data_IF_130549630272
#
_entry.id   IF_130549630272
#
_cell.length_a   1.000
_cell.length_b   1.000
_cell.length_c   1.000
_cell.angle_alpha   90.00
_cell.angle_beta   90.00
_cell.angle_gamma   90.00
#
_symmetry.space_group_name_H-M   'P 1'
#
loop_
_entity.id
_entity.type
_entity.pdbx_description
1 polymer ?
#
# COMPACT_ATOMS: atom_id res chain seq x y z
N UNK A 1 -11.22 -1.12 31.49
CA UNK A 1 -11.04 -0.33 29.87
C UNK A 1 -10.03 -0.13 29.00
N UNK A 2 -10.20 -1.08 27.90
CA UNK A 2 -8.80 -1.48 27.27
C UNK A 2 -8.72 -0.61 25.78
N UNK A 3 -7.21 0.14 25.90
CA UNK A 3 -7.61 1.17 24.36
C UNK A 3 -7.97 0.18 22.98
N UNK A 4 -8.95 0.85 21.87
CA UNK A 4 -8.95 0.26 21.29
C UNK A 4 -8.02 -0.44 20.18
N UNK A 5 -8.03 -1.55 19.10
CA UNK A 5 -7.18 -1.99 18.07
C UNK A 5 -6.75 -1.05 17.24
N UNK A 6 -5.77 -1.76 16.73
CA UNK A 6 -5.54 -1.17 15.87
C UNK A 6 -5.10 -2.36 14.43
N UNK A 7 -5.67 -2.30 13.20
CA UNK A 7 -6.12 -3.27 12.14
C UNK A 7 -4.85 -2.57 11.25
N UNK A 8 -3.99 -3.36 10.76
CA UNK A 8 -2.82 -2.66 9.76
C UNK A 8 -3.01 -3.27 8.92
N UNK A 9 -4.30 -4.22 8.56
CA UNK A 9 -4.73 -4.97 6.80
C UNK A 9 -5.92 -4.44 6.38
N UNK A 10 -6.08 -3.93 6.23
CA UNK A 10 -7.99 -3.44 5.81
C UNK A 10 -7.94 -2.81 4.21
N UNK A 11 -9.13 -3.00 3.83
CA UNK A 11 -9.57 -2.59 2.43
C UNK A 11 -10.90 -1.46 2.94
N UNK A 12 -10.84 -0.82 3.50
CA UNK A 12 -11.90 0.49 4.02
C UNK A 12 -11.75 1.17 3.47
N UNK A 13 -10.66 1.99 2.58
CA UNK A 13 -10.87 3.28 2.17
C UNK A 13 -11.87 3.37 1.38
N UNK A 14 -12.69 2.75 0.49
CA UNK A 14 -13.89 3.15 -0.87
C UNK A 14 -15.10 3.52 0.22
N UNK A 15 -15.42 3.22 1.56
CA UNK A 15 -16.02 3.26 2.73
C UNK A 15 -15.56 4.78 3.59
N UNK A 16 -14.23 4.65 4.02
CA UNK A 16 -13.78 5.78 4.82
C UNK A 16 -14.61 6.86 3.31
N UNK A 17 -14.00 7.22 2.21
CA UNK A 17 -13.62 8.44 1.47
C UNK A 17 -15.32 8.58 0.25
N UNK A 18 -15.95 7.36 1.26
CA UNK A 18 -17.36 7.57 0.23
C UNK A 18 -18.23 9.08 0.59
N UNK A 19 -18.94 9.70 -0.66
CA UNK A 19 -20.75 10.24 -0.29
C UNK A 19 -20.95 10.06 0.84
N UNK A 20 -21.36 8.65 0.74
CA UNK A 20 -22.44 8.32 2.11
C UNK A 20 -21.63 8.48 3.62
N UNK A 21 -22.29 9.33 4.37
CA UNK A 21 -21.39 9.41 5.80
C UNK A 21 -21.70 8.47 6.74
N UNK A 22 -22.95 7.32 6.36
CA UNK A 22 -22.88 6.34 7.28
C UNK A 22 -22.12 5.10 6.79
N UNK A 23 -21.87 4.85 5.72
CA UNK A 23 -20.15 3.97 5.12
C UNK A 23 -18.99 4.69 5.63
N UNK A 24 -18.62 6.24 5.87
CA UNK A 24 -17.38 6.70 6.41
C UNK A 24 -17.30 6.54 8.11
N UNK A 25 -18.97 6.20 8.91
CA UNK A 25 -18.35 6.17 10.26
C UNK A 25 -17.80 4.51 10.16
N UNK A 26 -17.48 3.63 9.65
CA UNK A 26 -16.49 2.14 9.62
C UNK A 26 -17.01 1.73 10.43
N UNK A 27 -18.45 1.34 10.78
CA UNK A 27 -18.94 0.81 12.00
C UNK A 27 -19.09 -0.74 12.51
N UNK A 28 -18.49 -1.12 10.98
CA UNK A 28 -18.05 -2.72 11.20
C UNK A 28 -16.98 -2.70 11.58
N UNK A 29 -16.25 -2.07 11.57
CA UNK A 29 -14.74 -2.30 12.50
C UNK A 29 -15.00 -1.88 13.81
N UNK A 30 -16.16 -0.55 14.49
CA UNK A 30 -15.66 0.01 15.62
C UNK A 30 -16.58 -1.31 16.40
N UNK A 31 -17.62 -1.73 15.94
CA UNK A 31 -18.39 -2.91 16.41
C UNK A 31 -17.73 -4.12 16.92
N UNK A 32 -16.72 -4.20 16.77
CA UNK A 32 -15.47 -5.08 16.64
C UNK A 32 -14.53 -4.85 17.74
N UNK A 33 -14.33 -3.50 18.23
CA UNK A 33 -13.16 -2.51 19.04
C UNK A 33 -11.86 -2.24 17.97
N UNK A 34 -12.05 -2.30 16.53
CA UNK A 34 -11.02 -1.62 15.90
C UNK A 34 -11.28 0.10 16.07
N UNK A 35 -10.30 0.89 16.74
CA UNK A 35 -10.40 2.21 16.49
C UNK A 35 -9.36 2.82 15.38
N UNK A 36 -8.63 1.96 14.41
CA UNK A 36 -7.66 2.62 13.60
C UNK A 36 -7.14 1.64 12.81
N UNK A 37 -7.28 1.95 11.25
CA UNK A 37 -7.27 0.67 10.70
C UNK A 37 -6.18 1.76 9.15
N UNK A 38 -5.37 0.50 8.73
CA UNK A 38 -4.63 0.87 7.77
C UNK A 38 -5.10 0.35 5.95
N UNK A 39 -4.98 1.10 5.45
CA UNK A 39 -5.26 1.10 4.31
C UNK A 39 -4.20 1.80 2.71
N UNK A 40 -4.32 0.71 1.70
CA UNK A 40 -3.40 0.91 0.91
C UNK A 40 -2.38 0.05 0.68
N UNK A 41 -3.09 -1.37 1.36
CA UNK A 41 -2.73 -2.64 1.09
C UNK A 41 -2.42 -3.77 -0.11
N UNK A 42 -1.40 -4.57 -0.53
CA UNK A 42 -1.66 -5.33 -1.54
C UNK A 42 -1.50 -4.46 -2.74
N UNK A 43 -0.68 -3.44 -3.03
CA UNK A 43 -0.01 -2.55 -3.83
C UNK A 43 -1.00 -1.94 -4.13
N UNK A 44 -2.40 -1.37 -3.72
CA UNK A 44 -3.44 -0.93 -3.70
C UNK A 44 -3.49 0.91 -3.25
N UNK A 45 -2.42 1.71 -2.74
CA UNK A 45 -2.71 2.52 -1.71
C UNK A 45 -2.30 3.47 -3.18
N UNK A 46 -3.45 4.34 -3.58
CA UNK A 46 -3.06 5.44 -4.48
C UNK A 46 -1.76 6.15 -3.44
N UNK A 47 -1.09 6.78 -4.24
CA UNK A 47 0.36 7.57 -3.82
C UNK A 47 -0.09 9.33 -3.62
N UNK A 48 -1.66 9.18 -4.37
CA UNK A 48 -1.33 10.78 -3.61
C UNK A 48 -2.14 10.72 -2.13
N UNK A 49 -1.18 10.93 -1.18
CA UNK A 49 -1.53 10.15 -0.01
C UNK A 49 -2.37 11.65 0.70
N UNK A 50 -1.52 13.14 0.28
CA UNK A 50 -2.52 14.52 0.87
C UNK A 50 -3.65 14.77 0.18
N UNK A 51 -3.86 13.93 -0.90
CA UNK A 51 -5.38 14.83 -1.33
C UNK A 51 -6.72 13.38 -0.37
N UNK A 52 -5.66 11.75 -0.25
CA UNK A 52 -6.56 10.76 0.72
C UNK A 52 -6.91 11.47 2.16
N UNK A 53 -5.93 11.97 2.57
CA UNK A 53 -5.92 12.43 3.76
C UNK A 53 -6.85 13.69 4.25
N UNK A 54 -6.99 14.79 2.85
CA UNK A 54 -7.53 15.19 2.88
C UNK A 54 -9.30 15.49 2.83
N UNK A 55 -9.57 14.17 1.88
CA UNK A 55 -10.76 14.00 1.45
C UNK A 55 -11.51 13.42 3.04
N UNK A 56 -10.44 12.34 3.79
CA UNK A 56 -10.79 11.66 5.00
C UNK A 56 -11.50 12.84 6.23
N UNK A 57 -10.50 14.10 6.14
CA UNK A 57 -10.80 15.02 7.13
C UNK A 57 -12.30 15.94 6.69
N UNK A 58 -12.17 16.44 5.43
CA UNK A 58 -13.20 17.30 5.19
C UNK A 58 -14.72 16.19 5.12
N UNK A 59 -14.64 14.92 4.62
CA UNK A 59 -15.91 13.73 5.41
C UNK A 59 -16.03 13.77 6.52
N UNK A 60 -14.90 13.73 7.26
CA UNK A 60 -15.15 13.12 8.39
C UNK A 60 -14.98 11.74 8.66
N UNK A 61 -14.24 11.06 9.23
CA UNK A 61 -14.24 9.50 9.79
C UNK A 61 -14.50 8.91 10.59
N UNK A 62 -15.20 7.48 11.19
CA UNK A 62 -15.53 7.58 11.98
C UNK A 62 -14.60 6.41 12.74
N UNK A 63 -13.08 5.91 12.11
CA UNK A 63 -11.67 5.56 12.30
C UNK A 63 -10.81 6.35 12.62
N UNK A 64 -9.83 6.13 13.38
CA UNK A 64 -8.64 6.53 12.79
C UNK A 64 -8.05 5.19 11.28
N UNK A 65 -7.23 6.57 10.28
CA UNK A 65 -6.49 5.94 9.10
C UNK A 65 -5.27 6.30 9.26
N UNK A 66 -4.60 4.81 9.03
CA UNK A 66 -2.83 5.32 8.38
C UNK A 66 -3.40 4.81 6.99
N UNK A 67 -2.01 5.48 6.04
CA UNK A 67 -2.23 5.34 4.70
C UNK A 67 -0.87 4.61 4.20
N UNK A 68 -0.88 3.80 2.84
CA UNK A 68 0.19 3.17 2.53
C UNK A 68 0.64 3.42 0.69
N UNK A 69 1.36 3.86 0.44
CA UNK A 69 2.03 4.13 -1.13
C UNK A 69 1.92 2.43 -1.48
N UNK A 70 1.08 2.27 -2.33
CA UNK A 70 0.72 1.43 -3.05
C UNK A 70 1.50 0.97 -4.46
N UNK A 71 2.62 0.21 -4.83
CA UNK A 71 3.70 -0.07 -5.90
C UNK A 71 2.56 -0.39 -7.01
N UNK A 72 1.61 -1.45 -7.05
CA UNK A 72 0.80 -1.39 -8.36
C UNK A 72 0.16 -0.37 -8.77
N UNK A 73 -0.05 0.42 -7.99
CA UNK A 73 -0.73 2.20 -8.38
C UNK A 73 0.35 2.97 -8.45
N UNK A 74 1.39 2.84 -8.06
CA UNK A 74 2.60 3.52 -8.60
C UNK A 74 2.86 2.80 -10.07
N UNK A 75 2.88 1.95 -10.36
CA UNK A 75 3.61 1.50 -12.25
C UNK A 75 1.80 1.74 -12.49
N UNK A 76 0.90 1.54 -12.51
CA UNK A 76 -0.58 2.38 -12.92
C UNK A 76 -0.49 3.48 -13.42
N UNK A 77 0.34 4.73 -12.59
CA UNK A 77 0.34 6.06 -12.86
C UNK A 77 1.41 6.42 -13.61
N UNK A 78 2.53 5.55 -13.60
CA UNK A 78 3.75 6.21 -14.29
C UNK A 78 3.63 5.09 -15.59
N UNK A 79 3.48 3.97 -15.61
CA UNK A 79 3.56 2.83 -16.71
C UNK A 79 2.28 2.75 -17.49
N UNK A 80 1.41 2.93 -16.56
CA UNK A 80 -0.11 2.87 -17.52
C UNK A 80 -0.36 0.87 -17.09
N UNK A 81 -0.90 0.01 -18.11
CA UNK A 81 -0.49 -1.22 -17.53
C UNK A 81 0.10 -2.06 -18.60
N UNK A 82 1.70 -1.75 -18.68
CA UNK A 82 2.56 -2.45 -19.45
C UNK A 82 2.83 -3.12 -18.41
N UNK A 83 3.54 -4.61 -18.90
CA UNK A 83 3.93 -5.61 -18.20
C UNK A 83 5.36 -5.53 -18.24
N UNK A 84 6.21 -4.72 -19.03
CA UNK A 84 7.69 -4.47 -19.17
C UNK A 84 8.58 -4.08 -18.02
N UNK A 85 9.21 -4.18 -17.56
CA UNK A 85 10.31 -3.59 -16.71
C UNK A 85 9.92 -1.98 -16.88
N UNK A 86 10.09 -1.29 -16.05
CA UNK A 86 10.36 0.53 -15.83
C UNK A 86 11.84 0.60 -16.84
N UNK A 87 11.80 1.59 -17.47
CA UNK A 87 12.80 2.30 -17.74
C UNK A 87 13.58 3.17 -16.60
N UNK A 88 15.23 3.74 -16.71
CA UNK A 88 15.43 4.22 -15.43
C UNK A 88 14.63 5.39 -15.03
N UNK A 89 14.00 6.56 -16.14
CA UNK A 89 13.35 7.61 -15.94
C UNK A 89 11.75 7.58 -15.11
N UNK A 90 11.16 6.12 -15.18
CA UNK A 90 9.76 5.95 -14.95
C UNK A 90 10.60 5.32 -13.32
N UNK A 91 11.20 4.60 -13.53
CA UNK A 91 11.85 3.78 -12.23
C UNK A 91 11.97 5.00 -11.15
N UNK A 92 12.70 6.19 -11.10
CA UNK A 92 12.88 7.74 -10.61
C UNK A 92 11.82 8.32 -10.69
N UNK A 93 10.87 8.04 -11.15
CA UNK A 93 9.48 8.96 -11.06
C UNK A 93 8.44 8.26 -10.19
N UNK A 94 8.84 6.65 -10.11
CA UNK A 94 8.20 5.84 -9.23
C UNK A 94 8.72 5.99 -7.77
N UNK A 95 10.07 6.19 -7.81
CA UNK A 95 10.91 6.58 -6.22
C UNK A 95 10.61 7.71 -5.86
N UNK A 96 10.53 9.05 -6.52
CA UNK A 96 9.89 10.08 -6.56
C UNK A 96 8.62 10.63 -5.90
N UNK A 97 7.79 9.77 -5.97
CA UNK A 97 6.69 9.73 -5.68
C UNK A 97 6.08 8.49 -4.28
N UNK A 98 7.10 7.47 -4.47
CA UNK A 98 7.27 6.95 -2.62
C UNK A 98 8.00 8.37 -1.90
N UNK A 99 8.88 8.94 -2.24
CA UNK A 99 9.25 9.66 -1.31
C UNK A 99 8.29 10.79 -1.05
N UNK A 100 7.50 11.51 -1.84
CA UNK A 100 6.72 12.46 -1.64
C UNK A 100 5.32 11.96 -0.87
N UNK A 101 4.83 10.30 -1.10
CA UNK A 101 3.91 9.93 -0.45
C UNK A 101 4.18 9.97 1.22
N UNK A 102 5.50 9.65 1.02
CA UNK A 102 6.17 9.27 2.61
C UNK A 102 6.27 10.72 3.34
N UNK A 103 6.43 11.51 3.44
CA UNK A 103 6.86 13.05 2.94
C UNK A 103 4.90 13.29 3.50
N UNK A 104 4.52 13.39 2.64
CA UNK A 104 2.93 13.22 3.29
C UNK A 104 2.51 12.35 4.25
N UNK A 105 2.76 11.61 5.18
CA UNK A 105 2.55 10.88 5.88
C UNK A 105 2.48 9.45 5.57
N UNK A 106 2.55 9.26 4.64
CA UNK A 106 2.28 7.30 4.47
C UNK A 106 3.53 6.76 5.36
N UNK A 107 2.71 5.63 6.05
CA UNK A 107 3.62 4.39 6.83
C UNK A 107 4.22 3.87 6.23
N UNK A 108 4.13 3.11 5.12
CA UNK A 108 4.52 2.01 4.30
C UNK A 108 4.76 2.12 2.71
N UNK A 109 5.20 1.62 2.12
CA UNK A 109 5.33 1.05 0.99
C UNK A 109 4.56 -0.42 0.72
N UNK A 110 3.51 -0.58 0.25
CA UNK A 110 2.81 -1.93 -0.08
C UNK A 110 2.63 -2.28 -1.51
N UNK A 111 3.41 -3.69 -1.45
CA UNK A 111 2.75 -4.75 -2.72
C UNK A 111 1.78 -5.62 -2.80
N UNK A 112 1.68 -5.96 -3.98
CA UNK A 112 0.88 -7.11 -4.69
C UNK A 112 1.16 -7.47 -5.52
N UNK A 113 2.38 -8.35 -5.56
CA UNK A 113 2.66 -9.64 -6.65
C UNK A 113 2.53 -10.25 -7.16
N UNK A 114 1.19 -10.58 -6.53
CA UNK A 114 0.20 -11.95 -7.04
C UNK A 114 -0.79 -10.72 -8.16
N UNK A 115 -1.15 -9.77 -8.13
CA UNK A 115 -2.19 -9.12 -8.73
C UNK A 115 -1.50 -7.81 -10.04
N UNK A 116 -1.92 -7.98 -11.26
CA UNK A 116 -1.21 -6.77 -12.35
C UNK A 116 -1.73 -5.19 -11.72
N UNK A 117 -0.55 -4.55 -12.00
CA UNK A 117 0.53 -4.84 -12.93
C UNK A 117 1.54 -5.10 -11.70
N UNK A 118 1.20 -5.08 -10.41
CA UNK A 118 2.28 -5.80 -9.53
C UNK A 118 3.45 -6.72 -10.11
N UNK A 119 2.57 -7.91 -10.11
CA UNK A 119 2.89 -8.97 -11.00
C UNK A 119 4.04 -9.62 -12.11
N UNK A 120 3.95 -7.88 -12.92
CA UNK A 120 4.77 -7.99 -13.70
C UNK A 120 6.22 -7.34 -13.41
N UNK A 121 6.38 -6.76 -11.63
CA UNK A 121 7.89 -6.21 -11.47
C UNK A 121 8.83 -7.66 -11.36
N UNK A 122 9.79 -7.25 -11.48
CA UNK A 122 10.80 -7.70 -10.86
C UNK A 122 11.21 -7.75 -9.48
N UNK A 123 11.76 -8.45 -8.78
CA UNK A 123 12.55 -8.12 -7.43
C UNK A 123 13.23 -6.92 -7.16
N UNK A 124 13.74 -6.39 -8.22
CA UNK A 124 14.78 -5.14 -8.20
C UNK A 124 13.97 -4.16 -7.80
N UNK A 125 12.95 -3.86 -8.90
CA UNK A 125 12.24 -2.78 -9.02
C UNK A 125 11.74 -2.54 -7.71
N UNK A 126 10.90 -3.67 -6.99
CA UNK A 126 10.43 -3.72 -5.40
C UNK A 126 11.71 -3.01 -4.29
N UNK A 127 12.40 -3.20 -4.78
CA UNK A 127 13.65 -2.97 -4.15
C UNK A 127 14.11 -1.89 -3.93
N UNK A 128 14.40 -1.53 -5.01
CA UNK A 128 14.56 0.12 -5.39
C UNK A 128 13.50 0.94 -4.67
N UNK A 129 12.00 0.61 -4.92
CA UNK A 129 10.76 1.59 -3.71
C UNK A 129 11.21 1.27 -2.57
N UNK A 130 10.90 -0.33 -2.16
CA UNK A 130 11.39 -0.16 -0.67
C UNK A 130 12.88 0.66 -0.05
N UNK A 131 13.72 0.62 -0.30
CA UNK A 131 15.07 1.76 -0.07
C UNK A 131 14.37 2.93 0.17
N UNK A 132 13.40 3.70 -0.38
CA UNK A 132 13.15 5.06 -0.45
C UNK A 132 11.91 4.83 0.55
N UNK A 133 11.22 3.84 0.77
CA UNK A 133 10.33 4.41 2.15
C UNK A 133 11.64 3.65 3.18
N UNK A 134 12.23 2.79 3.15
CA UNK A 134 13.18 2.99 4.77
C UNK A 134 13.88 4.11 4.81
N UNK A 135 14.27 5.16 3.99
CA UNK A 135 14.99 6.20 4.56
C UNK A 135 14.06 7.10 5.12
N UNK A 136 12.53 6.68 4.91
CA UNK A 136 11.93 8.07 5.41
C UNK A 136 11.26 6.96 7.39
N UNK A 137 11.70 5.92 7.37
CA UNK A 137 11.48 4.62 8.59
C UNK A 137 10.26 4.07 8.48
N UNK A 138 9.80 4.19 7.25
CA UNK A 138 8.88 3.17 6.96
C UNK A 138 9.13 1.84 6.31
N UNK A 139 8.15 0.98 6.61
CA UNK A 139 8.09 -0.36 6.45
C UNK A 139 7.43 -1.12 4.94
N UNK A 140 7.62 -1.98 4.79
CA UNK A 140 7.10 -3.20 3.49
C UNK A 140 6.47 -4.00 3.87
N UNK A 141 4.70 -4.27 3.06
CA UNK A 141 4.27 -4.88 3.25
C UNK A 141 3.60 -5.66 1.89
N UNK A 142 3.15 -6.64 1.80
CA UNK A 142 3.30 -7.47 1.27
C UNK A 142 2.39 -8.71 0.92
N UNK A 143 1.45 -8.62 -0.09
CA UNK A 143 0.40 -9.53 -0.73
C UNK A 143 1.51 -10.17 -1.85
N UNK A 144 2.24 -11.63 -1.22
CA UNK A 144 3.16 -12.21 -1.64
C UNK A 144 3.01 -12.88 -3.65
N UNK A 145 3.84 -13.02 -4.15
CA UNK A 145 4.29 -13.36 -5.57
C UNK A 145 3.11 -14.43 -6.10
N UNK A 146 3.23 -15.77 -4.90
CA UNK A 146 2.36 -16.91 -4.96
C UNK A 146 2.25 -17.75 -3.89
N UNK A 147 0.77 -17.53 -3.33
CA UNK A 147 0.69 -18.55 -2.05
C UNK A 147 0.43 -20.13 -1.99
N UNK A 148 0.56 -20.76 -3.23
CA UNK A 148 0.75 -21.99 -3.63
C UNK A 148 1.89 -22.68 -4.44
N UNK A 149 1.58 -22.75 -5.74
CA UNK A 149 2.14 -23.22 -7.14
C UNK A 149 1.67 -22.93 -8.19
N UNK A 150 1.16 -21.45 -8.40
CA UNK A 150 0.42 -21.36 -9.18
C UNK A 150 1.39 -20.87 -10.15
N UNK A 151 2.35 -20.48 -9.70
CA UNK A 151 3.57 -19.41 -10.56
C UNK A 151 5.31 -20.05 -10.20
N UNK A 152 5.35 -19.32 -8.98
CA UNK A 152 7.11 -19.22 -8.55
C UNK A 152 6.99 -20.45 -7.46
N UNK A 153 5.90 -20.09 -6.83
CA UNK A 153 5.73 -21.53 -5.55
C UNK A 153 5.86 -20.21 -4.44
N UNK A 154 5.38 -21.08 -3.19
CA UNK A 154 5.13 -19.97 -1.96
C UNK A 154 6.74 -20.20 -1.42
N UNK A 155 7.35 -21.26 -1.62
CA UNK A 155 8.71 -20.94 -0.73
C UNK A 155 9.37 -19.58 -1.35
N UNK A 156 9.75 -19.41 -2.87
CA UNK A 156 10.20 -18.98 -3.45
C UNK A 156 9.65 -17.05 -3.47
N UNK A 157 8.48 -17.12 -3.29
CA UNK A 157 7.91 -15.74 -2.98
C UNK A 157 8.03 -15.58 -1.61
N UNK A 158 8.24 -16.36 -0.77
CA UNK A 158 8.44 -15.88 0.69
C UNK A 158 9.96 -15.27 0.96
N UNK A 159 10.86 -15.79 -0.07
CA UNK A 159 12.68 -15.59 -0.65
C UNK A 159 12.25 -13.97 -0.63
N UNK A 160 11.40 -14.26 -1.44
CA UNK A 160 11.43 -12.84 -2.77
C UNK A 160 11.26 -11.70 -1.46
N UNK A 161 9.94 -11.58 -0.56
CA UNK A 161 9.70 -10.72 0.54
C UNK A 161 10.80 -10.48 1.29
N UNK A 162 11.44 -11.62 1.55
CA UNK A 162 12.52 -11.79 2.48
C UNK A 162 14.32 -10.91 1.60
N UNK A 163 14.41 -11.17 0.70
CA UNK A 163 15.26 -10.39 0.40
C UNK A 163 14.67 -9.03 0.03
N UNK A 164 13.67 -8.30 -0.40
CA UNK A 164 13.43 -7.38 -0.75
C UNK A 164 13.34 -6.19 0.83
N UNK A 165 12.98 -7.16 2.12
CA UNK A 165 13.12 -6.14 3.53
C UNK A 165 14.39 -6.49 4.01
N UNK A 166 15.33 -6.86 3.21
CA UNK A 166 16.98 -6.87 4.30
C UNK A 166 17.92 -6.24 3.21
N UNK A 167 17.52 -5.86 2.10
CA UNK A 167 18.04 -5.11 1.01
C UNK A 167 17.92 -3.33 1.54
#
# INVERSE_FOLDING_TARGET
MLPGFIDPHTHSIADLLSADSTRRQNQNYQFQGVTTVFNGNDGFGDPDIEAQAAAALDGGIGTNTAFFVGHGALRKSVMGGDGRAPTDAELTEMQSRVAQGMTDGALELSSGLFYAPGSFSDTEEVIELAKVAAAFGGVYDSHIRDESTYNVGLLASIDEVIEIGTK
#
